data_IF_723774176853
#
_entry.id   IF_723774176853
#
_cell.length_a   1.000
_cell.length_b   1.000
_cell.length_c   1.000
_cell.angle_alpha   90.00
_cell.angle_beta   90.00
_cell.angle_gamma   90.00
#
_symmetry.space_group_name_H-M   'P 1'
#
loop_
_entity.id
_entity.type
_entity.pdbx_description
1 polymer ?
#
# COMPACT_ATOMS: atom_id res chain seq x y z
N UNK A 1 -5.37 -4.19 13.09
CA UNK A 1 -5.70 -5.71 13.16
C UNK A 1 -4.32 -5.97 14.47
N UNK A 2 -3.73 -5.15 14.62
CA UNK A 2 -2.84 -5.28 16.11
C UNK A 2 -3.35 -5.40 17.44
N UNK A 3 -4.63 -4.87 17.49
CA UNK A 3 -5.80 -4.76 18.69
C UNK A 3 -5.93 -6.46 18.63
N UNK A 4 -6.64 -6.75 17.47
CA UNK A 4 -7.38 -8.28 17.48
C UNK A 4 -6.15 -9.11 18.30
N UNK A 5 -5.05 -8.93 17.61
CA UNK A 5 -3.76 -10.27 18.49
C UNK A 5 -3.51 -10.20 19.52
N UNK A 6 -2.95 -8.60 19.95
CA UNK A 6 -3.29 -8.49 21.61
C UNK A 6 -4.12 -8.78 22.39
N UNK A 7 -5.35 -8.48 22.07
CA UNK A 7 -6.27 -9.18 23.05
C UNK A 7 -6.73 -10.35 22.98
N UNK A 8 -6.07 -11.22 21.74
CA UNK A 8 -6.51 -13.04 21.68
C UNK A 8 -5.49 -12.86 22.00
N UNK A 9 -3.92 -12.93 22.21
CA UNK A 9 -3.00 -13.37 22.70
C UNK A 9 -3.25 -13.72 24.54
N UNK A 10 -3.45 -12.13 25.02
CA UNK A 10 -3.66 -11.72 26.41
C UNK A 10 -4.75 -12.55 27.09
N UNK A 11 -5.68 -13.41 26.13
CA UNK A 11 -6.36 -14.16 26.59
C UNK A 11 -5.78 -15.73 26.98
N UNK A 12 -5.30 -15.94 25.98
CA UNK A 12 -4.31 -17.27 25.59
C UNK A 12 -3.22 -17.51 26.96
N UNK A 13 -2.72 -16.35 27.14
CA UNK A 13 -1.61 -16.22 28.10
C UNK A 13 -2.35 -16.43 29.67
N UNK A 14 -3.42 -15.33 29.57
CA UNK A 14 -4.59 -15.86 30.84
C UNK A 14 -4.66 -17.27 31.04
N UNK A 15 -4.84 -18.13 30.20
CA UNK A 15 -5.16 -19.59 30.24
C UNK A 15 -4.09 -20.35 30.21
N UNK A 16 -2.63 -19.58 30.56
CA UNK A 16 -1.34 -20.72 30.79
C UNK A 16 -0.38 -20.75 29.90
N UNK A 17 -1.18 -20.09 28.42
CA UNK A 17 0.13 -20.11 27.17
C UNK A 17 1.44 -19.67 27.43
N UNK A 18 2.15 -20.36 27.02
CA UNK A 18 3.89 -19.95 26.86
C UNK A 18 3.79 -18.52 25.81
N UNK A 19 4.22 -17.52 26.66
CA UNK A 19 4.52 -16.71 25.89
C UNK A 19 5.04 -16.21 24.71
N UNK A 20 6.16 -17.07 24.78
CA UNK A 20 7.25 -17.17 23.87
C UNK A 20 7.04 -18.07 22.75
N UNK A 21 6.26 -19.51 23.21
CA UNK A 21 5.66 -20.15 21.99
C UNK A 21 4.45 -19.33 21.52
N UNK A 22 3.97 -18.83 21.85
CA UNK A 22 3.27 -17.43 20.91
C UNK A 22 3.22 -16.74 20.36
N UNK A 23 4.46 -15.55 20.52
CA UNK A 23 5.40 -14.98 20.31
C UNK A 23 6.04 -15.91 18.65
N UNK A 24 6.78 -17.09 18.70
CA UNK A 24 7.20 -17.35 17.68
C UNK A 24 6.27 -18.20 16.37
N UNK A 25 5.10 -18.62 17.15
CA UNK A 25 3.25 -19.00 16.63
C UNK A 25 2.64 -17.81 15.61
N UNK A 26 2.64 -16.95 16.51
CA UNK A 26 2.30 -15.79 15.65
C UNK A 26 3.61 -15.25 14.61
N UNK A 27 5.18 -15.33 14.80
CA UNK A 27 5.91 -15.31 13.33
C UNK A 27 5.71 -15.95 12.41
N UNK A 28 5.39 -17.11 12.69
CA UNK A 28 5.41 -18.25 11.80
C UNK A 28 4.42 -18.06 11.11
N UNK A 29 3.02 -17.70 11.86
CA UNK A 29 1.88 -17.59 10.54
C UNK A 29 1.90 -16.71 9.76
N UNK A 30 2.49 -15.18 10.59
CA UNK A 30 2.97 -14.51 9.93
C UNK A 30 3.55 -14.25 8.53
N UNK A 31 4.51 -15.04 8.76
CA UNK A 31 5.73 -15.55 7.54
C UNK A 31 4.71 -16.07 6.43
N UNK A 32 4.08 -17.45 6.81
CA UNK A 32 3.71 -18.10 5.81
C UNK A 32 2.36 -17.49 5.31
N UNK A 33 1.28 -15.91 5.98
CA UNK A 33 0.15 -15.62 5.30
C UNK A 33 0.76 -14.56 4.33
N UNK A 34 2.03 -13.84 5.18
CA UNK A 34 2.46 -13.01 3.91
C UNK A 34 2.75 -13.74 2.84
N UNK A 35 3.64 -15.02 2.71
CA UNK A 35 4.28 -15.74 1.39
C UNK A 35 2.94 -16.07 0.33
N UNK A 36 1.49 -16.44 1.11
CA UNK A 36 0.72 -16.48 0.50
C UNK A 36 -0.09 -15.35 -0.12
N UNK A 37 -0.37 -14.50 0.44
CA UNK A 37 -0.99 -13.45 -0.13
C UNK A 37 0.11 -12.66 -1.25
N UNK A 38 1.19 -12.89 -1.47
CA UNK A 38 2.12 -12.89 -2.60
C UNK A 38 1.90 -14.03 -3.59
N UNK A 39 1.92 -14.79 -3.54
CA UNK A 39 1.29 -16.13 -4.14
C UNK A 39 -0.24 -15.52 -4.91
N UNK A 40 -0.90 -14.97 -4.35
CA UNK A 40 -1.82 -14.67 -4.77
C UNK A 40 -1.80 -13.29 -5.31
N UNK A 41 -0.96 -12.63 -5.39
CA UNK A 41 -0.91 -11.06 -5.66
C UNK A 41 -0.93 -11.02 -6.91
N UNK A 42 -2.08 -10.35 -8.13
CA UNK A 42 -2.35 -10.03 -9.18
C UNK A 42 -1.41 -8.73 -9.67
N UNK A 43 -0.62 -9.05 -10.66
CA UNK A 43 -0.31 -8.20 -11.30
C UNK A 43 -0.95 -7.07 -11.61
N UNK A 44 -0.56 -5.51 -11.47
CA UNK A 44 -1.19 -4.17 -11.93
C UNK A 44 -0.82 -4.20 -13.32
N UNK A 45 -1.03 -4.38 -14.98
CA UNK A 45 -0.30 -3.90 -15.54
C UNK A 45 -1.00 -2.97 -16.38
N UNK A 46 -2.69 -2.86 -16.28
CA UNK A 46 -3.45 -2.02 -17.79
C UNK A 46 -3.21 -0.59 -16.69
N UNK A 47 -2.87 0.77 -17.36
CA UNK A 47 -4.12 1.65 -16.79
C UNK A 47 -5.04 1.81 -16.18
N UNK A 48 -5.97 0.81 -16.71
CA UNK A 48 -7.39 0.58 -16.14
C UNK A 48 -7.40 -0.28 -14.42
N UNK A 49 -6.44 -0.67 -14.46
CA UNK A 49 -6.32 -1.59 -13.11
C UNK A 49 -5.54 -0.27 -12.11
N UNK A 50 -4.57 0.73 -12.50
CA UNK A 50 -4.08 1.51 -11.56
C UNK A 50 -4.89 2.45 -11.80
N UNK A 51 -5.77 3.01 -12.15
CA UNK A 51 -7.07 4.03 -12.39
C UNK A 51 -8.05 3.15 -11.11
N UNK A 52 -8.40 1.85 -11.27
CA UNK A 52 -9.22 1.08 -10.06
C UNK A 52 -8.62 1.28 -8.69
N UNK A 53 -7.27 1.25 -8.92
CA UNK A 53 -6.54 1.40 -7.48
C UNK A 53 -6.44 1.96 -7.09
N UNK A 54 -5.96 3.22 -7.76
CA UNK A 54 -6.32 4.82 -7.16
C UNK A 54 -7.36 5.29 -6.66
N UNK A 55 -8.50 4.65 -7.49
CA UNK A 55 -9.79 4.85 -6.99
C UNK A 55 -10.68 4.97 -5.98
N UNK A 56 -9.68 3.19 -5.33
CA UNK A 56 -10.27 3.11 -4.48
C UNK A 56 -9.69 3.56 -3.11
N UNK A 57 -8.14 4.23 -3.47
CA UNK A 57 -7.21 4.41 -2.32
C UNK A 57 -7.64 6.04 -2.09
N UNK A 58 -8.02 6.53 -3.17
CA UNK A 58 -8.41 8.22 -3.32
C UNK A 58 -10.06 8.40 -2.51
N UNK A 59 -10.71 7.31 -3.04
CA UNK A 59 -12.09 7.30 -2.83
C UNK A 59 -12.99 8.06 -3.81
N UNK A 60 -12.36 8.38 -4.62
CA UNK A 60 -12.84 9.34 -5.89
C UNK A 60 -12.09 8.83 -7.09
N UNK A 61 -13.03 8.88 -7.97
CA UNK A 61 -12.72 8.17 -9.75
C UNK A 61 -12.09 9.22 -10.11
N UNK A 62 -12.15 10.69 -10.48
CA UNK A 62 -11.33 11.31 -11.19
C UNK A 62 -10.00 11.17 -10.47
N UNK A 63 -9.83 11.71 -9.29
CA UNK A 63 -8.59 11.41 -9.18
C UNK A 63 -7.82 9.73 -9.24
N UNK A 64 -8.43 8.99 -9.17
CA UNK A 64 -7.62 7.78 -9.98
C UNK A 64 -7.27 7.49 -11.43
N UNK A 65 -8.47 8.81 -12.36
CA UNK A 65 -8.06 8.47 -13.70
C UNK A 65 -6.91 9.83 -13.57
N UNK A 66 -6.80 10.56 -13.39
CA UNK A 66 -5.66 11.39 -13.11
C UNK A 66 -4.47 11.19 -12.53
N UNK A 67 -4.27 10.14 -11.78
CA UNK A 67 -2.78 9.35 -11.12
C UNK A 67 -2.96 8.49 -12.74
N UNK A 68 -4.08 7.56 -13.14
CA UNK A 68 -3.62 6.61 -14.13
C UNK A 68 -2.55 7.01 -15.27
N UNK A 69 -3.13 8.61 -16.01
CA UNK A 69 -2.65 9.47 -17.22
C UNK A 69 -1.70 10.30 -16.35
N UNK A 70 -1.07 10.14 -15.58
CA UNK A 70 0.25 10.90 -14.89
C UNK A 70 1.10 9.37 -14.79
N UNK A 71 0.90 8.37 -14.58
CA UNK A 71 1.34 6.56 -14.24
C UNK A 71 1.87 6.42 -15.52
N UNK A 72 1.14 6.75 -16.76
CA UNK A 72 1.09 6.29 -18.00
C UNK A 72 1.85 6.62 -18.51
N UNK A 73 2.27 8.24 -18.63
CA UNK A 73 2.95 9.29 -19.12
C UNK A 73 4.47 9.28 -18.40
N UNK A 74 4.47 8.63 -16.60
CA UNK A 74 5.88 9.32 -15.98
C UNK A 74 6.57 7.80 -16.34
N UNK A 75 6.09 6.62 -16.41
CA UNK A 75 6.28 5.35 -16.60
C UNK A 75 6.38 4.76 -15.04
N UNK A 76 6.56 3.16 -14.85
CA UNK A 76 6.35 2.67 -13.55
C UNK A 76 7.29 2.87 -12.54
N UNK A 77 9.00 3.91 -12.78
CA UNK A 77 9.76 3.85 -12.05
C UNK A 77 9.90 5.15 -12.04
N UNK A 78 8.57 6.01 -12.30
CA UNK A 78 8.72 7.44 -12.21
C UNK A 78 8.12 8.27 -10.69
N UNK A 79 8.98 9.44 -10.22
CA UNK A 79 8.42 10.05 -9.13
C UNK A 79 7.77 10.90 -9.25
N UNK A 80 6.47 10.61 -8.30
CA UNK A 80 5.22 12.10 -8.95
C UNK A 80 5.34 12.14 -6.97
N UNK A 81 5.32 13.75 -7.44
CA UNK A 81 5.29 14.76 -6.35
C UNK A 81 3.98 15.48 -6.07
N UNK A 82 3.29 15.67 -5.38
CA UNK A 82 2.13 16.74 -4.98
C UNK A 82 2.23 17.67 -3.92
N UNK A 83 1.95 18.88 -4.80
CA UNK A 83 1.82 19.96 -4.29
C UNK A 83 0.84 20.97 -4.27
N UNK A 84 0.62 21.54 -3.01
CA UNK A 84 -0.77 22.16 -3.00
C UNK A 84 -0.49 23.40 -4.02
N UNK A 85 -1.32 23.54 -5.23
CA UNK A 85 -1.83 24.57 -5.71
C UNK A 85 -2.81 25.87 -5.34
N UNK A 86 -2.50 27.26 -5.56
CA UNK A 86 -3.01 28.15 -5.46
C UNK A 86 -4.59 27.74 -5.93
N UNK A 87 -4.59 27.46 -7.32
CA UNK A 87 -6.03 27.24 -7.82
C UNK A 87 -6.87 26.65 -7.65
N UNK A 88 -7.90 26.00 -8.35
CA UNK A 88 -9.40 25.62 -7.84
C UNK A 88 -8.92 24.17 -8.51
N UNK A 89 -8.82 24.15 -9.89
CA UNK A 89 -8.76 22.92 -10.59
C UNK A 89 -7.14 22.05 -10.47
N UNK A 90 -7.15 20.93 -10.75
CA UNK A 90 -5.94 19.94 -10.44
C UNK A 90 -5.21 20.43 -11.63
N UNK A 91 -3.84 20.58 -11.61
CA UNK A 91 -2.93 20.57 -12.52
C UNK A 91 -1.60 19.52 -12.71
N UNK A 92 -1.33 19.48 -13.88
CA UNK A 92 -0.17 18.40 -13.98
C UNK A 92 1.14 19.23 -14.59
N UNK A 93 2.18 19.12 -14.04
CA UNK A 93 3.24 19.35 -14.33
C UNK A 93 4.70 18.57 -14.75
N UNK A 94 4.88 17.96 -15.77
CA UNK A 94 5.72 17.32 -16.16
C UNK A 94 7.66 18.07 -16.26
N UNK A 95 8.47 17.57 -15.47
CA UNK A 95 9.62 18.14 -14.75
C UNK A 95 10.64 16.96 -15.45
N UNK A 96 11.87 17.08 -16.15
CA UNK A 96 12.57 16.29 -16.53
C UNK A 96 13.84 16.55 -15.19
N UNK A 97 13.81 15.83 -14.23
CA UNK A 97 14.27 15.86 -13.03
C UNK A 97 15.08 14.03 -12.70
N UNK A 98 15.90 14.03 -12.36
CA UNK A 98 16.40 12.57 -11.47
C UNK A 98 16.46 12.87 -9.80
N UNK A 99 15.44 12.20 -9.26
CA UNK A 99 15.25 12.29 -7.89
C UNK A 99 16.20 11.35 -7.33
N UNK A 100 17.45 11.57 -7.05
CA UNK A 100 18.39 10.91 -6.23
C UNK A 100 17.81 10.16 -4.87
N UNK A 101 17.79 9.21 -4.50
CA UNK A 101 17.62 8.73 -3.05
C UNK A 101 18.74 8.96 -2.00
N UNK A 102 18.18 9.94 -1.22
CA UNK A 102 19.38 10.59 -0.69
C UNK A 102 18.12 10.77 1.16
N UNK A 103 18.50 8.86 1.29
CA UNK A 103 17.66 8.16 2.60
C UNK A 103 18.34 7.17 3.29
#
# INVERSE_FOLDING_TARGET
>A
MAHSIVTGGMRNLAAGANPMLLKLGILAAAEAIGKRISEQAIEVETREDIANVASISAQDRTIGDLIADVMDKVGKDGVITVEESRGLEFETEYVEGMQFDRG
#
